data_IF_889743689997
#
_entry.id   IF_889743689997
#
_cell.length_a   1.000
_cell.length_b   1.000
_cell.length_c   1.000
_cell.angle_alpha   90.00
_cell.angle_beta   90.00
_cell.angle_gamma   90.00
#
_symmetry.space_group_name_H-M   'P 1'
#
loop_
_entity.id
_entity.type
_entity.pdbx_description
1 polymer ?
#
# COMPACT_ATOMS: atom_id res chain seq x y z
N UNK A 1 -4.11 11.85 13.08
CA UNK A 1 -3.89 13.08 12.51
C UNK A 1 -2.18 12.27 12.13
N UNK A 2 -1.50 12.29 11.07
CA UNK A 2 -0.40 11.85 10.52
C UNK A 2 1.00 12.70 11.04
N UNK A 3 1.82 12.30 11.61
CA UNK A 3 3.03 12.66 12.22
C UNK A 3 3.69 13.81 11.09
N UNK A 4 3.58 12.79 10.09
CA UNK A 4 4.20 13.67 8.76
C UNK A 4 3.75 15.40 8.28
N UNK A 5 2.24 15.19 8.38
CA UNK A 5 1.57 16.64 8.32
C UNK A 5 2.08 17.40 9.31
N UNK A 6 1.93 17.10 10.62
CA UNK A 6 2.19 18.13 11.69
C UNK A 6 3.22 18.84 11.04
N UNK A 7 4.71 17.95 11.03
CA UNK A 7 5.76 18.22 11.10
C UNK A 7 6.27 19.45 9.64
N UNK A 8 5.12 19.20 8.08
CA UNK A 8 4.65 19.81 7.26
C UNK A 8 4.53 21.15 7.94
N UNK A 9 3.31 21.25 8.70
CA UNK A 9 2.72 22.85 9.11
C UNK A 9 3.63 23.11 9.37
N UNK A 10 4.73 23.16 10.19
CA UNK A 10 5.76 23.36 11.12
C UNK A 10 6.98 23.68 10.92
N UNK A 11 7.20 22.70 9.50
CA UNK A 11 8.52 22.97 9.37
C UNK A 11 9.77 22.54 9.92
N UNK A 12 9.98 22.92 11.09
CA UNK A 12 10.88 22.65 12.43
C UNK A 12 10.08 22.15 13.35
N UNK A 13 10.02 21.22 13.96
CA UNK A 13 9.50 20.84 15.04
C UNK A 13 10.09 20.04 16.62
N UNK A 14 10.15 20.09 17.89
CA UNK A 14 10.95 19.50 18.52
C UNK A 14 10.00 17.92 18.31
N UNK A 15 10.26 16.99 18.92
CA UNK A 15 9.86 15.83 19.38
C UNK A 15 8.84 15.89 20.25
N UNK A 16 9.09 16.08 21.57
CA UNK A 16 8.14 16.69 22.65
C UNK A 16 7.21 17.36 22.30
N UNK A 17 6.91 18.41 21.22
CA UNK A 17 5.84 19.13 21.06
C UNK A 17 5.22 18.45 20.04
N UNK A 18 6.10 17.40 19.01
CA UNK A 18 5.25 16.87 18.13
C UNK A 18 4.47 15.64 18.83
N UNK A 19 5.28 14.98 19.64
CA UNK A 19 4.37 14.05 20.36
C UNK A 19 3.05 14.69 21.51
N UNK A 20 3.28 15.56 21.91
CA UNK A 20 2.03 16.43 22.56
C UNK A 20 0.55 16.96 21.13
N UNK A 21 1.47 17.11 20.28
CA UNK A 21 0.13 17.84 19.61
C UNK A 21 -0.31 16.48 18.62
N UNK A 22 0.58 15.58 18.34
CA UNK A 22 -0.08 13.93 17.54
C UNK A 22 -1.50 13.68 18.28
N UNK A 23 -0.74 13.27 19.79
CA UNK A 23 -1.37 12.81 20.74
C UNK A 23 -2.50 13.32 20.87
N UNK A 24 -2.84 14.57 21.43
CA UNK A 24 -4.12 15.48 21.72
C UNK A 24 -4.96 14.68 20.73
N UNK A 25 -4.52 14.84 19.23
CA UNK A 25 -5.36 14.68 18.36
C UNK A 25 -5.86 13.45 18.32
N UNK A 26 -5.75 12.44 18.95
CA UNK A 26 -6.09 10.76 19.17
C UNK A 26 -6.75 10.74 20.21
N UNK A 27 -7.80 9.84 19.96
CA UNK A 27 -8.58 9.85 21.13
C UNK A 27 -8.66 8.50 22.09
N UNK A 28 -7.16 8.05 22.34
CA UNK A 28 -6.87 7.15 23.08
C UNK A 28 -6.04 7.03 24.25
N UNK A 29 -6.13 6.39 25.24
CA UNK A 29 -4.61 6.46 26.32
C UNK A 29 -3.62 6.29 26.31
N UNK A 30 -3.25 5.34 25.26
CA UNK A 30 -1.75 4.85 24.70
C UNK A 30 -1.52 6.29 23.33
N UNK A 31 -2.09 7.11 22.98
CA UNK A 31 -1.72 7.70 22.18
C UNK A 31 -0.12 8.18 21.86
N UNK A 32 0.86 8.68 22.96
CA UNK A 32 1.94 8.66 22.95
C UNK A 32 2.76 7.87 22.57
N UNK A 33 2.91 6.76 22.90
CA UNK A 33 3.99 5.71 22.73
C UNK A 33 3.32 5.19 21.04
N UNK A 34 2.35 5.06 20.78
CA UNK A 34 1.84 5.06 19.19
C UNK A 34 2.82 5.94 18.23
N UNK A 35 2.64 7.26 19.07
CA UNK A 35 3.34 8.88 17.90
C UNK A 35 5.09 8.20 18.43
N UNK A 36 5.02 8.07 19.26
CA UNK A 36 7.11 8.07 19.65
C UNK A 36 6.92 6.86 18.78
N UNK A 37 6.43 5.53 18.65
CA UNK A 37 6.54 4.42 17.62
C UNK A 37 6.86 4.85 16.42
N UNK A 38 6.57 5.47 15.97
CA UNK A 38 5.80 6.07 14.26
C UNK A 38 6.89 7.06 14.01
N UNK A 39 7.15 7.65 15.21
CA UNK A 39 8.36 8.61 14.85
C UNK A 39 9.61 8.29 14.47
N UNK A 40 10.06 6.95 15.21
CA UNK A 40 11.57 6.43 15.25
C UNK A 40 11.53 5.56 14.03
N UNK A 41 10.08 5.40 13.85
CA UNK A 41 10.19 4.21 12.45
C UNK A 41 10.23 5.39 11.01
N UNK A 42 9.38 6.42 10.94
CA UNK A 42 10.05 7.36 10.02
C UNK A 42 11.21 8.09 10.02
N UNK A 43 11.98 8.25 11.34
CA UNK A 43 13.71 8.33 11.46
C UNK A 43 14.13 7.40 10.99
N UNK A 44 13.80 5.77 11.05
CA UNK A 44 15.16 5.09 10.34
C UNK A 44 14.70 4.72 9.30
N UNK A 45 13.69 4.76 8.58
CA UNK A 45 13.36 4.92 7.31
C UNK A 45 13.55 6.16 6.81
N UNK A 46 14.43 7.35 7.14
CA UNK A 46 15.11 8.64 6.42
C UNK A 46 14.21 9.60 5.52
N UNK A 47 12.67 9.07 6.41
CA UNK A 47 11.26 9.94 6.01
C UNK A 47 11.43 11.58 7.10
N UNK A 48 12.21 10.80 7.84
CA UNK A 48 12.28 12.47 9.17
C UNK A 48 13.96 12.82 8.91
N UNK A 49 14.19 13.87 9.38
CA UNK A 49 15.86 14.05 9.79
C UNK A 49 16.03 15.14 10.39
N UNK A 50 17.31 15.31 11.10
CA UNK A 50 17.06 16.05 12.38
C UNK A 50 17.26 15.65 13.63
N UNK A 51 17.68 16.50 14.58
CA UNK A 51 17.52 15.87 15.81
C UNK A 51 16.49 15.90 16.52
N UNK A 52 16.44 15.48 18.32
CA UNK A 52 15.34 15.44 18.66
C UNK A 52 14.98 16.90 18.85
N UNK A 53 15.24 18.03 18.96
CA UNK A 53 14.79 18.91 19.28
C UNK A 53 14.63 19.95 17.87
N UNK A 54 15.07 19.70 16.56
CA UNK A 54 15.00 20.36 15.70
C UNK A 54 14.51 19.19 14.38
N UNK A 55 13.21 18.29 14.72
CA UNK A 55 12.55 17.20 13.77
C UNK A 55 12.33 18.25 12.17
N UNK A 56 12.29 17.85 11.33
CA UNK A 56 12.10 18.09 9.63
C UNK A 56 11.85 17.03 8.94
N UNK A 57 10.95 17.07 7.74
CA UNK A 57 10.89 15.89 6.71
C UNK A 57 12.24 15.78 6.12
N UNK A 58 12.21 14.65 5.01
CA UNK A 58 13.66 14.77 4.53
C UNK A 58 12.99 15.61 2.95
N UNK A 59 14.03 15.87 2.13
CA UNK A 59 13.76 16.71 0.96
C UNK A 59 12.70 16.01 0.14
N UNK A 60 12.79 14.76 -0.11
CA UNK A 60 12.01 13.85 -1.00
C UNK A 60 10.61 13.12 -0.33
N UNK A 61 10.26 13.11 0.95
CA UNK A 61 9.31 13.11 1.57
C UNK A 61 8.11 14.42 1.94
N UNK A 62 9.31 15.59 1.88
CA UNK A 62 8.81 17.17 1.72
C UNK A 62 7.58 17.23 0.43
N UNK A 63 8.53 17.23 -0.66
CA UNK A 63 8.31 16.70 -1.75
C UNK A 63 6.80 16.21 -2.03
N UNK A 64 7.06 14.76 -2.08
CA UNK A 64 5.20 13.79 -1.55
C UNK A 64 4.98 14.27 -1.30
N UNK A 65 4.97 15.16 0.04
CA UNK A 65 3.75 15.72 1.00
C UNK A 65 3.17 17.15 0.17
N UNK A 66 3.93 17.66 -0.60
CA UNK A 66 4.05 18.78 -1.39
C UNK A 66 2.90 18.61 -2.73
N UNK A 67 3.37 17.22 -3.79
CA UNK A 67 2.38 16.91 -4.45
C UNK A 67 0.79 16.18 -3.93
N UNK A 68 0.81 15.69 -2.67
CA UNK A 68 0.18 15.08 -2.02
C UNK A 68 -1.12 16.06 -1.79
N UNK A 69 -0.84 17.26 -1.37
CA UNK A 69 -1.31 18.61 -0.90
C UNK A 69 -2.28 18.89 -1.74
N UNK A 70 -1.27 19.19 -3.23
CA UNK A 70 -1.78 19.94 -4.52
C UNK A 70 -2.90 19.25 -5.05
N UNK A 71 -2.75 17.63 -4.67
CA UNK A 71 -3.52 16.78 -5.53
C UNK A 71 -4.70 16.53 -4.57
N UNK A 72 -4.83 17.11 -3.13
CA UNK A 72 -6.13 16.60 -2.31
C UNK A 72 -6.56 18.32 -2.79
N UNK A 73 -5.79 19.32 -2.86
CA UNK A 73 -6.55 21.01 -3.18
C UNK A 73 -7.17 20.74 -4.48
N UNK A 74 -6.73 20.36 -5.59
CA UNK A 74 -7.32 20.39 -7.35
C UNK A 74 -8.50 19.04 -6.94
N UNK A 75 -8.14 18.29 -5.99
CA UNK A 75 -9.79 17.36 -6.00
C UNK A 75 -10.86 18.44 -5.30
N UNK A 76 -10.89 19.37 -3.97
CA UNK A 76 -11.34 19.87 -3.56
C UNK A 76 -11.61 20.65 -4.33
N UNK A 77 -11.39 21.31 -5.01
CA UNK A 77 -11.54 22.42 -6.08
C UNK A 77 -12.43 21.76 -7.15
N UNK A 78 -12.49 20.36 -7.85
CA UNK A 78 -13.04 19.65 -8.62
C UNK A 78 -14.37 19.44 -7.63
N UNK A 79 -14.25 18.68 -6.37
CA UNK A 79 -15.40 18.73 -5.81
C UNK A 79 -16.23 19.83 -5.46
N UNK A 80 -15.78 21.17 -5.39
CA UNK A 80 -16.65 21.89 -4.99
C UNK A 80 -17.48 22.73 -6.16
N UNK A 81 -16.93 22.22 -7.83
CA UNK A 81 -17.36 22.71 -8.83
C UNK A 81 -17.95 21.64 -9.40
N UNK A 82 -18.21 20.44 -9.20
CA UNK A 82 -18.93 19.33 -9.02
C UNK A 82 -20.57 19.86 -8.45
N UNK A 83 -20.67 20.11 -7.35
CA UNK A 83 -21.23 20.46 -6.01
C UNK A 83 -22.48 21.91 -6.85
N UNK A 84 -21.52 22.65 -6.82
CA UNK A 84 -21.85 24.36 -7.81
C UNK A 84 -22.88 23.85 -8.86
N UNK A 85 -22.11 23.14 -9.40
CA UNK A 85 -23.10 23.00 -10.79
C UNK A 85 -24.44 21.72 -10.73
N UNK A 86 -24.28 20.99 -9.75
CA UNK A 86 -25.26 19.69 -9.54
C UNK A 86 -26.36 20.43 -8.55
N UNK A 87 -26.01 21.35 -7.74
CA UNK A 87 -27.05 21.48 -6.75
C UNK A 87 -27.07 23.01 -6.94
N UNK A 88 -27.10 23.46 -7.94
CA UNK A 88 -27.13 24.84 -8.21
C UNK A 88 -26.74 26.19 -6.74
N UNK A 89 -25.72 25.47 -5.93
CA UNK A 89 -25.30 26.06 -4.92
C UNK A 89 -24.01 27.45 -5.15
N UNK A 90 -23.95 28.52 -4.60
CA UNK A 90 -22.87 29.28 -4.63
C UNK A 90 -21.60 29.00 -3.64
N UNK A 91 -20.62 29.62 -4.59
CA UNK A 91 -19.08 28.79 -3.95
C UNK A 91 -19.16 28.41 -2.61
N UNK A 92 -19.49 29.64 -1.62
CA UNK A 92 -18.98 29.56 -0.09
C UNK A 92 -19.98 28.66 0.29
N UNK A 93 -20.97 28.29 -0.39
CA UNK A 93 -22.01 27.21 -0.20
C UNK A 93 -21.87 25.89 -0.04
N UNK A 94 -21.42 25.83 -1.61
CA UNK A 94 -20.73 24.20 -2.30
C UNK A 94 -19.83 24.15 -0.87
N UNK A 95 -18.59 24.96 -0.58
CA UNK A 95 -17.56 24.80 -0.01
C UNK A 95 -18.12 24.19 1.92
N UNK A 96 -18.76 25.04 2.36
CA UNK A 96 -19.11 24.60 3.46
C UNK A 96 -20.35 23.40 3.46
N UNK A 97 -20.91 23.13 2.43
CA UNK A 97 -21.78 21.59 2.65
C UNK A 97 -20.44 20.44 1.90
N UNK A 98 -19.37 20.67 1.36
CA UNK A 98 -17.98 19.71 1.35
C UNK A 98 -17.74 19.26 2.55
N UNK A 99 -17.78 20.46 3.60
CA UNK A 99 -16.80 20.28 4.80
C UNK A 99 -17.35 19.80 5.56
N UNK A 100 -19.01 19.88 5.66
CA UNK A 100 -19.87 19.26 6.62
C UNK A 100 -20.01 17.42 6.10
N UNK A 101 -19.93 17.19 4.87
CA UNK A 101 -19.64 16.12 4.74
C UNK A 101 -18.09 15.57 4.75
N UNK A 102 -17.50 16.29 4.85
CA UNK A 102 -16.16 15.48 5.12
C UNK A 102 -16.12 15.53 6.53
N UNK A 103 -16.89 16.26 7.67
CA UNK A 103 -16.86 16.36 9.07
C UNK A 103 -17.54 14.81 9.17
N UNK A 104 -18.40 14.74 8.55
CA UNK A 104 -19.51 13.89 9.06
C UNK A 104 -18.56 12.16 8.66
N UNK A 105 -18.02 12.11 7.76
CA UNK A 105 -17.23 10.82 7.05
C UNK A 105 -16.16 10.86 8.23
N UNK A 106 -15.27 11.73 8.12
CA UNK A 106 -14.41 12.07 9.07
C UNK A 106 -14.36 11.11 10.74
N UNK A 107 -16.00 11.61 10.76
CA UNK A 107 -16.39 10.61 12.28
C UNK A 107 -16.87 9.40 12.15
N UNK A 108 -17.04 8.45 11.02
CA UNK A 108 -17.42 7.26 10.84
C UNK A 108 -19.25 7.71 10.67
N UNK A 109 -19.69 8.86 10.40
CA UNK A 109 -21.51 9.15 10.52
C UNK A 109 -21.83 9.25 9.58
N UNK A 110 -23.16 8.95 9.41
CA UNK A 110 -23.94 8.95 7.94
C UNK A 110 -24.38 10.05 7.82
N UNK A 111 -24.70 10.35 6.23
CA UNK A 111 -25.02 11.73 6.19
C UNK A 111 -26.68 11.91 6.59
N UNK A 112 -27.62 10.44 6.57
CA UNK A 112 -29.12 9.98 7.14
C UNK A 112 -29.24 10.05 8.48
N UNK A 113 -28.08 9.76 9.24
CA UNK A 113 -27.73 9.40 10.70
C UNK A 113 -28.40 10.15 11.47
N UNK A 114 -28.41 10.21 12.81
CA UNK A 114 -28.66 11.26 13.53
C UNK A 114 -27.59 11.47 14.54
N UNK A 115 -27.17 13.01 14.49
CA UNK A 115 -25.90 13.48 15.19
C UNK A 115 -25.77 14.90 14.99
N UNK A 116 -24.74 15.59 16.02
CA UNK A 116 -25.07 17.36 15.44
C UNK A 116 -24.37 17.25 14.53
N UNK A 117 -23.67 17.03 13.96
CA UNK A 117 -23.01 17.36 12.15
C UNK A 117 -23.96 17.24 11.14
N UNK A 118 -24.90 15.68 11.48
CA UNK A 118 -25.85 15.17 10.20
C UNK A 118 -27.21 16.22 10.51
N UNK A 119 -27.49 16.66 11.82
CA UNK A 119 -28.34 17.77 12.04
C UNK A 119 -28.32 19.20 11.18
N UNK A 120 -26.73 19.34 11.59
CA UNK A 120 -26.11 20.48 10.93
C UNK A 120 -26.28 20.54 9.36
N UNK A 121 -26.24 19.46 8.72
CA UNK A 121 -26.03 19.35 7.23
C UNK A 121 -27.83 19.21 6.77
N UNK A 122 -28.98 18.36 7.67
CA UNK A 122 -30.55 18.97 7.89
C UNK A 122 -30.45 20.08 7.19
N UNK A 123 -30.36 20.73 8.33
CA UNK A 123 -30.30 22.41 8.61
C UNK A 123 -29.47 23.57 6.97
N UNK A 124 -28.73 22.69 7.11
CA UNK A 124 -28.25 23.22 5.72
C UNK A 124 -29.25 23.11 4.39
N UNK A 125 -29.49 22.05 4.27
CA UNK A 125 -30.32 21.11 3.25
C UNK A 125 -31.84 22.01 3.45
N UNK A 126 -32.01 22.28 3.95
CA UNK A 126 -33.41 23.47 4.41
C UNK A 126 -33.34 24.52 4.17
N UNK A 127 -32.44 25.28 5.01
CA UNK A 127 -31.68 26.38 4.43
C UNK A 127 -31.45 27.05 3.02
N UNK A 128 -30.78 25.66 2.10
CA UNK A 128 -30.74 26.33 0.28
C UNK A 128 -31.74 25.33 -0.20
N UNK A 129 -33.07 25.41 0.30
CA UNK A 129 -34.37 24.55 -0.64
C UNK A 129 -33.90 23.20 -1.07
N UNK A 130 -33.08 22.48 -0.76
CA UNK A 130 -32.60 21.72 -1.34
C UNK A 130 -33.39 19.90 -0.64
N UNK A 131 -34.61 20.24 0.21
CA UNK A 131 -35.01 19.11 1.21
C UNK A 131 -35.74 18.24 0.07
N UNK A 132 -36.04 18.41 -0.88
CA UNK A 132 -37.17 18.03 -2.21
C UNK A 132 -35.49 16.95 -3.22
N UNK A 133 -34.24 17.69 -2.97
CA UNK A 133 -33.06 16.89 -3.58
C UNK A 133 -32.31 15.95 -2.67
N UNK A 134 -32.82 16.05 -1.52
CA UNK A 134 -31.88 16.14 -0.36
C UNK A 134 -30.69 14.31 -0.85
N UNK A 135 -31.42 13.39 -1.69
CA UNK A 135 -30.86 12.19 -2.13
C UNK A 135 -29.92 12.47 -3.66
N UNK A 136 -30.16 13.58 -4.09
CA UNK A 136 -28.87 14.47 -4.69
C UNK A 136 -28.31 14.63 -4.33
N UNK A 137 -28.31 15.61 -2.64
CA UNK A 137 -27.34 16.28 -2.28
C UNK A 137 -26.34 14.96 -1.61
N UNK A 138 -26.96 13.38 -1.33
CA UNK A 138 -25.74 12.58 -0.47
C UNK A 138 -25.35 11.87 -1.85
N UNK A 139 -25.84 11.64 -2.55
CA UNK A 139 -25.35 10.96 -3.87
C UNK A 139 -23.74 11.93 -4.09
N UNK A 140 -24.17 13.17 -4.27
CA UNK A 140 -22.95 14.05 -4.62
C UNK A 140 -22.09 14.23 -3.74
N UNK A 141 -22.54 14.23 -2.02
CA UNK A 141 -21.35 14.03 -1.48
C UNK A 141 -20.36 13.14 -1.22
N UNK A 142 -21.20 11.87 -1.46
CA UNK A 142 -20.59 10.09 -1.67
C UNK A 142 -19.50 10.49 -3.10
N UNK A 143 -20.00 10.96 -4.24
CA UNK A 143 -19.09 10.88 -5.18
C UNK A 143 -17.99 11.62 -5.22
N UNK A 144 -17.55 13.11 -4.34
CA UNK A 144 -16.72 13.73 -4.12
C UNK A 144 -15.21 13.06 -4.12
N UNK A 145 -14.17 12.90 -4.90
CA UNK A 145 -13.11 12.81 -4.76
C UNK A 145 -11.98 12.64 -3.36
N UNK A 146 -12.88 13.42 -2.18
CA UNK A 146 -12.46 13.98 -1.15
C UNK A 146 -13.02 12.30 -0.47
N UNK A 147 -14.24 12.28 -0.33
CA UNK A 147 -14.90 11.13 0.22
C UNK A 147 -13.98 9.03 -0.49
N UNK A 148 -13.78 9.55 -1.43
CA UNK A 148 -13.92 8.14 -2.20
C UNK A 148 -12.17 8.17 -1.35
N UNK A 149 -11.66 8.97 -1.40
CA UNK A 149 -10.09 8.80 -0.43
C UNK A 149 -10.52 8.05 0.60
N UNK A 150 -11.22 8.79 1.47
CA UNK A 150 -11.11 8.29 2.51
C UNK A 150 -11.85 7.00 2.99
N UNK A 151 -13.14 6.05 1.99
CA UNK A 151 -13.63 5.20 1.58
C UNK A 151 -12.86 4.09 1.47
N UNK A 152 -11.84 4.49 0.94
CA UNK A 152 -10.68 3.59 0.14
C UNK A 152 -9.48 3.34 1.50
N UNK A 153 -9.68 4.22 2.38
CA UNK A 153 -9.01 4.10 3.33
C UNK A 153 -9.02 3.43 4.29
N UNK A 154 -10.57 3.60 4.80
CA UNK A 154 -11.68 2.66 5.64
C UNK A 154 -11.50 1.26 5.10
N UNK A 155 -11.29 0.74 3.77
CA UNK A 155 -11.68 -0.15 3.28
C UNK A 155 -10.89 -1.09 3.55
N UNK A 156 -9.49 -0.20 2.93
CA UNK A 156 -7.84 -1.04 3.41
C UNK A 156 -7.82 -1.50 4.91
N UNK A 157 -8.08 -0.36 5.71
CA UNK A 157 -7.57 -0.29 7.32
C UNK A 157 -8.85 -1.63 7.51
N UNK A 158 -10.33 -2.30 6.87
CA UNK A 158 -10.92 -2.93 7.32
C UNK A 158 -10.73 -3.95 6.70
N UNK A 159 -10.19 -4.26 5.21
CA UNK A 159 -9.33 -5.64 4.92
C UNK A 159 -8.21 -6.03 5.62
N UNK A 160 -7.35 -4.73 6.05
CA UNK A 160 -5.77 -5.69 6.86
C UNK A 160 -6.49 -6.24 8.28
N UNK A 161 -7.79 -5.21 9.11
CA UNK A 161 -8.04 -5.80 10.25
C UNK A 161 -8.75 -7.33 10.30
N UNK A 162 -9.29 -7.35 9.30
CA UNK A 162 -9.91 -8.59 9.16
C UNK A 162 -9.62 -9.41 9.63
N UNK A 163 -10.97 -9.97 10.56
CA UNK A 163 -9.58 -11.82 11.12
C UNK A 163 -10.50 -12.74 10.43
N UNK A 164 -10.23 -13.74 10.52
CA UNK A 164 -10.30 -15.26 10.36
C UNK A 164 -12.00 -15.77 9.97
N UNK A 165 -12.76 -14.97 10.96
CA UNK A 165 -14.27 -15.28 10.43
C UNK A 165 -14.68 -14.25 9.80
N UNK A 166 -14.50 -12.90 9.69
CA UNK A 166 -14.46 -11.72 8.71
C UNK A 166 -14.73 -12.52 7.04
N UNK A 167 -13.47 -13.29 6.82
CA UNK A 167 -12.63 -13.74 5.81
C UNK A 167 -13.98 -14.96 5.34
N UNK A 168 -14.11 -15.58 6.35
CA UNK A 168 -15.31 -16.74 6.03
C UNK A 168 -16.50 -16.42 6.00
N UNK A 169 -16.87 -15.85 6.84
CA UNK A 169 -18.05 -14.96 6.30
C UNK A 169 -18.35 -14.08 4.94
N UNK A 170 -17.49 -13.70 4.64
CA UNK A 170 -17.36 -12.74 3.35
C UNK A 170 -17.40 -14.00 2.22
N UNK A 171 -16.33 -14.94 2.42
CA UNK A 171 -16.32 -16.61 1.49
C UNK A 171 -17.54 -17.21 1.72
N UNK A 172 -18.81 -16.77 2.00
CA UNK A 172 -19.49 -17.66 2.03
C UNK A 172 -19.77 -18.91 2.97
N UNK A 173 -19.46 -18.39 4.29
CA UNK A 173 -18.89 -19.50 5.47
C UNK A 173 -18.04 -21.09 5.06
N UNK A 174 -17.15 -20.74 3.75
CA UNK A 174 -16.26 -21.69 3.69
C UNK A 174 -15.28 -21.48 4.28
N UNK A 175 -14.69 -22.51 5.13
CA UNK A 175 -13.53 -22.61 5.77
C UNK A 175 -12.20 -23.50 5.36
N UNK A 176 -12.51 -23.96 4.81
CA UNK A 176 -11.76 -24.45 3.37
C UNK A 176 -11.06 -23.70 2.50
N UNK A 177 -10.15 -22.48 2.53
CA UNK A 177 -9.25 -21.84 2.00
C UNK A 177 -8.51 -21.72 1.52
N UNK A 178 -7.97 -22.54 0.18
CA UNK A 178 -6.82 -21.99 -0.82
C UNK A 178 -6.64 -20.81 -1.88
N UNK A 179 -5.57 -19.89 -1.64
CA UNK A 179 -5.15 -19.02 -2.52
C UNK A 179 -4.47 -19.69 -3.28
N UNK A 180 -4.91 -19.34 -4.96
CA UNK A 180 -4.33 -20.01 -6.30
C UNK A 180 -3.55 -19.15 -6.54
N UNK A 181 -1.91 -19.19 -6.48
CA UNK A 181 -1.23 -18.12 -7.32
C UNK A 181 -0.66 -18.43 -8.54
N UNK A 182 -1.04 -17.37 -9.27
CA UNK A 182 -0.59 -17.12 -10.69
C UNK A 182 0.53 -17.00 -10.64
N UNK A 183 1.38 -17.47 -12.16
CA UNK A 183 3.00 -17.41 -12.83
C UNK A 183 3.54 -16.58 -11.87
N UNK A 184 2.55 -15.28 -12.53
CA UNK A 184 3.28 -13.84 -12.37
C UNK A 184 3.01 -13.03 -11.03
N UNK A 185 3.10 -14.02 -10.28
CA UNK A 185 2.63 -13.53 -8.52
C UNK A 185 3.73 -14.50 -7.76
N UNK A 186 3.86 -16.00 -7.94
CA UNK A 186 4.44 -17.06 -7.68
C UNK A 186 5.83 -16.68 -7.94
N UNK A 187 6.00 -16.55 -8.86
CA UNK A 187 7.45 -16.46 -9.14
C UNK A 187 8.38 -15.56 -8.57
N UNK A 188 7.85 -14.30 -8.25
CA UNK A 188 8.59 -12.78 -7.04
C UNK A 188 8.51 -13.55 -5.72
N UNK A 189 7.60 -14.17 -5.77
CA UNK A 189 7.46 -14.36 -4.35
C UNK A 189 8.14 -15.43 -3.64
N UNK A 190 8.74 -16.49 -4.90
CA UNK A 190 9.47 -17.57 -4.65
C UNK A 190 10.86 -17.13 -4.56
N UNK A 191 11.61 -15.98 -5.60
CA UNK A 191 12.91 -15.35 -5.32
C UNK A 191 12.78 -14.57 -4.90
N UNK A 192 11.61 -13.80 -4.10
CA UNK A 192 12.10 -12.58 -2.63
C UNK A 192 12.23 -13.70 -1.29
N UNK A 193 11.28 -14.99 -1.36
CA UNK A 193 11.53 -15.59 0.10
C UNK A 193 12.54 -16.22 0.19
N UNK A 194 13.35 -16.62 -1.11
CA UNK A 194 14.49 -17.54 -1.29
C UNK A 194 15.69 -16.93 -0.98
N UNK A 195 15.60 -15.63 -1.11
CA UNK A 195 16.79 -14.39 -1.27
C UNK A 195 16.21 -13.33 -0.30
N UNK A 196 15.65 -14.23 0.97
CA UNK A 196 15.04 -13.41 2.11
C UNK A 196 15.75 -11.75 2.39
N UNK A 197 17.46 -11.88 2.54
CA UNK A 197 18.10 -11.26 2.82
C UNK A 197 18.11 -9.98 1.87
N UNK A 198 18.01 -9.80 0.45
CA UNK A 198 17.60 -8.69 0.01
C UNK A 198 16.83 -8.00 -0.13
N UNK A 199 16.07 -7.92 1.01
CA UNK A 199 15.01 -6.89 1.15
C UNK A 199 14.33 -6.72 0.31
N UNK A 200 14.12 -7.11 -0.85
CA UNK A 200 12.88 -6.73 -2.09
C UNK A 200 11.51 -6.46 -1.49
N UNK A 201 10.79 -5.21 -2.50
CA UNK A 201 9.56 -5.25 -2.37
C UNK A 201 8.73 -6.77 -2.15
N UNK A 202 9.73 -7.31 -3.37
CA UNK A 202 8.91 -8.46 -2.97
C UNK A 202 8.72 -9.48 -2.24
N UNK A 203 10.28 -9.85 -1.50
CA UNK A 203 10.35 -10.44 -0.48
C UNK A 203 9.59 -10.03 0.64
N UNK A 204 9.58 -8.97 1.36
CA UNK A 204 8.88 -8.03 1.92
C UNK A 204 7.39 -8.91 1.68
N UNK A 205 6.55 -7.84 0.62
CA UNK A 205 5.25 -8.45 0.20
C UNK A 205 4.91 -10.10 0.91
N UNK A 206 6.05 -11.11 -0.13
CA UNK A 206 5.56 -12.47 -0.07
C UNK A 206 5.56 -12.66 1.58
N UNK A 207 6.57 -12.45 2.57
CA UNK A 207 6.53 -12.37 3.47
C UNK A 207 5.32 -12.53 4.30
N UNK A 208 4.76 -10.84 4.23
CA UNK A 208 3.72 -10.88 4.44
C UNK A 208 2.21 -11.82 4.28
N UNK A 209 2.01 -11.86 3.21
CA UNK A 209 0.90 -12.56 2.11
C UNK A 209 1.35 -14.29 2.93
N UNK A 210 2.41 -14.84 3.48
CA UNK A 210 2.90 -16.36 3.64
C UNK A 210 1.85 -16.13 5.45
N UNK A 211 2.56 -15.25 5.91
CA UNK A 211 2.30 -14.32 7.32
C UNK A 211 0.73 -14.37 7.49
N UNK A 212 -0.06 -13.83 7.00
CA UNK A 212 -1.28 -13.37 6.71
C UNK A 212 -2.21 -14.99 6.32
N UNK A 213 -1.76 -15.60 5.56
CA UNK A 213 -2.41 -16.94 5.21
C UNK A 213 -2.08 -18.03 6.33
N UNK A 214 -0.84 -17.97 6.70
CA UNK A 214 -0.43 -19.02 7.94
C UNK A 214 -1.47 -18.10 9.54
N UNK A 215 -1.43 -17.13 9.62
CA UNK A 215 -2.20 -16.80 10.66
C UNK A 215 -3.63 -16.92 10.78
N UNK A 216 -4.04 -17.26 9.65
CA UNK A 216 -5.70 -17.50 8.78
C UNK A 216 -5.85 -19.07 8.89
N UNK A 217 -4.59 -19.95 8.91
CA UNK A 217 -5.31 -21.60 8.23
C UNK A 217 -5.13 -21.36 7.07
N UNK A 218 -5.22 -20.13 6.23
CA UNK A 218 -5.22 -20.24 4.58
C UNK A 218 -4.18 -21.30 3.96
N UNK A 219 -4.84 -21.80 3.03
CA UNK A 219 -3.89 -22.88 2.24
C UNK A 219 -3.15 -22.02 1.05
N UNK A 220 -1.94 -21.98 0.42
CA UNK A 220 -1.01 -21.39 -0.89
C UNK A 220 -0.53 -22.09 -1.61
N UNK A 221 -0.91 -22.68 -3.16
CA UNK A 221 -0.98 -23.60 -4.27
C UNK A 221 -0.70 -22.66 -5.36
N UNK A 222 0.37 -23.36 -6.09
CA UNK A 222 0.32 -23.00 -7.55
C UNK A 222 -0.25 -23.83 -8.37
N UNK A 223 -0.60 -23.70 -9.37
CA UNK A 223 -1.45 -24.93 -10.38
C UNK A 223 -0.39 -25.24 -11.09
N UNK A 224 -0.14 -26.48 -11.43
CA UNK A 224 0.30 -27.25 -12.49
C UNK A 224 0.99 -26.50 -13.61
N UNK A 225 -0.44 -26.03 -13.94
CA UNK A 225 -0.56 -25.00 -15.16
C UNK A 225 0.47 -23.45 -15.09
N UNK A 226 0.57 -23.22 -14.20
CA UNK A 226 1.56 -22.00 -13.60
C UNK A 226 2.97 -22.46 -13.22
N UNK A 227 2.93 -23.65 -13.07
CA UNK A 227 4.21 -24.14 -12.78
C UNK A 227 5.19 -24.45 -14.37
N UNK A 228 4.48 -24.87 -15.18
CA UNK A 228 5.00 -24.77 -16.76
C UNK A 228 5.42 -23.49 -16.69
N UNK A 229 4.51 -22.54 -16.69
CA UNK A 229 5.08 -21.00 -17.09
C UNK A 229 6.43 -20.29 -16.42
N UNK A 230 6.36 -20.69 -14.99
CA UNK A 230 7.55 -20.17 -14.40
C UNK A 230 8.89 -21.48 -15.21
N UNK A 231 8.61 -22.52 -15.73
CA UNK A 231 9.94 -23.53 -15.91
C UNK A 231 10.24 -22.89 -16.92
N UNK A 232 9.69 -22.66 -18.04
CA UNK A 232 9.46 -21.37 -19.21
C UNK A 232 9.87 -20.57 -19.37
N UNK A 233 9.80 -19.40 -18.33
CA UNK A 233 10.46 -18.35 -17.93
C UNK A 233 11.87 -18.73 -17.20
N UNK A 234 12.33 -19.92 -16.40
CA UNK A 234 13.62 -19.86 -16.19
C UNK A 234 14.45 -20.52 -17.26
N UNK A 235 13.84 -21.41 -18.58
CA UNK A 235 14.49 -21.74 -19.63
C UNK A 235 15.01 -20.66 -19.97
N UNK A 236 14.05 -20.04 -20.72
CA UNK A 236 14.72 -18.53 -21.36
C UNK A 236 15.59 -17.72 -20.82
N UNK A 237 15.81 -17.53 -18.98
CA UNK A 237 16.64 -17.09 -18.34
C UNK A 237 17.96 -17.69 -18.58
N UNK A 238 18.13 -19.14 -18.82
CA UNK A 238 19.01 -19.82 -18.54
C UNK A 238 19.66 -19.77 -20.21
N UNK A 239 18.70 -19.71 -21.30
CA UNK A 239 18.95 -19.42 -22.54
C UNK A 239 19.96 -18.39 -22.35
N UNK A 240 20.03 -17.05 -22.16
CA UNK A 240 20.49 -15.76 -22.04
C UNK A 240 21.88 -15.41 -21.02
N UNK A 241 21.88 -16.74 -20.47
CA UNK A 241 23.41 -16.87 -19.66
C UNK A 241 24.53 -16.40 -20.36
N UNK A 242 24.80 -16.75 -22.21
CA UNK A 242 26.22 -16.16 -22.40
C UNK A 242 25.77 -15.01 -23.08
N UNK A 243 24.42 -14.17 -23.25
CA UNK A 243 24.22 -12.66 -23.86
C UNK A 243 24.58 -12.07 -22.51
N UNK A 244 24.31 -12.51 -21.21
CA UNK A 244 24.44 -11.71 -20.05
C UNK A 244 26.00 -11.64 -19.23
N UNK A 245 26.72 -12.57 -19.86
CA UNK A 245 28.25 -13.04 -19.57
C UNK A 245 28.97 -11.50 -20.35
N UNK A 246 28.44 -11.56 -21.54
CA UNK A 246 28.77 -10.47 -22.18
C UNK A 246 28.33 -9.55 -22.02
N UNK A 247 27.47 -8.87 -21.60
CA UNK A 247 26.96 -7.78 -21.11
C UNK A 247 28.30 -6.99 -20.15
N UNK A 248 28.66 -5.65 -20.40
CA UNK A 248 29.17 -4.66 -19.62
C UNK A 248 28.27 -4.59 -18.34
N UNK A 249 28.90 -4.36 -16.92
CA UNK A 249 27.82 -4.14 -15.88
C UNK A 249 27.17 -3.01 -15.82
N UNK A 250 27.59 -1.88 -16.43
CA UNK A 250 26.57 -0.73 -16.74
C UNK A 250 25.36 -1.17 -17.37
N UNK A 251 25.43 -2.24 -18.46
CA UNK A 251 24.32 -2.67 -19.01
C UNK A 251 23.51 -3.55 -18.29
N UNK A 252 24.23 -4.83 -17.51
CA UNK A 252 23.59 -5.41 -16.59
C UNK A 252 22.09 -4.83 -15.80
N UNK A 253 22.41 -3.58 -15.41
CA UNK A 253 21.66 -2.96 -14.59
C UNK A 253 20.20 -3.11 -14.97
N UNK A 254 19.96 -1.99 -16.58
CA UNK A 254 18.88 -2.37 -17.07
C UNK A 254 18.29 -3.36 -17.10
N UNK A 255 18.81 -4.78 -16.87
CA UNK A 255 17.96 -6.11 -16.81
C UNK A 255 16.73 -6.18 -15.90
N UNK A 256 16.77 -5.00 -14.51
CA UNK A 256 15.69 -4.82 -13.60
C UNK A 256 14.47 -4.81 -13.99
N UNK A 257 14.74 -4.30 -15.16
CA UNK A 257 13.41 -4.30 -16.21
C UNK A 257 13.05 -5.35 -17.23
N UNK A 258 13.59 -5.70 -17.15
CA UNK A 258 13.22 -7.33 -18.22
C UNK A 258 11.57 -7.53 -18.12
N UNK A 259 10.93 -8.39 -18.90
CA UNK A 259 9.28 -9.01 -18.97
C UNK A 259 10.20 -10.27 -18.77
N UNK A 260 11.41 -11.11 -17.97
CA UNK A 260 11.73 -12.38 -17.65
C UNK A 260 11.66 -11.92 -15.96
N UNK A 261 10.95 -12.42 -15.14
CA UNK A 261 10.71 -12.46 -14.08
C UNK A 261 12.26 -12.97 -13.42
N UNK A 262 12.66 -14.05 -13.89
CA UNK A 262 13.92 -14.34 -13.09
C UNK A 262 15.41 -14.11 -13.62
N UNK A 263 14.94 -13.01 -14.45
CA UNK A 263 16.07 -12.07 -14.88
C UNK A 263 16.08 -10.66 -14.46
N UNK A 264 15.00 -10.32 -14.33
CA UNK A 264 14.36 -8.95 -13.44
C UNK A 264 15.03 -8.97 -11.66
N UNK A 265 14.51 -10.33 -11.56
CA UNK A 265 14.85 -10.51 -9.78
C UNK A 265 16.14 -10.65 -9.46
N UNK A 266 17.16 -11.85 -10.22
CA UNK A 266 18.87 -11.82 -10.55
C UNK A 266 19.08 -10.52 -10.50
N UNK A 267 18.90 -9.66 -11.43
CA UNK A 267 19.58 -8.15 -11.44
C UNK A 267 19.97 -7.63 -10.25
N UNK A 268 18.23 -7.31 -9.48
CA UNK A 268 18.13 -7.38 -8.00
C UNK A 268 18.66 -7.30 -6.61
N UNK A 269 18.87 -9.26 -7.14
CA UNK A 269 19.36 -10.20 -5.59
C UNK A 269 21.23 -9.53 -5.89
N UNK A 270 21.49 -9.53 -7.05
CA UNK A 270 23.15 -10.45 -7.27
C UNK A 270 23.52 -8.29 -7.09
N UNK A 271 22.92 -7.41 -7.43
CA UNK A 271 23.66 -6.26 -6.70
C UNK A 271 23.70 -6.16 -5.00
N UNK A 272 22.52 -6.53 -4.48
CA UNK A 272 22.98 -6.62 -3.21
C UNK A 272 24.09 -7.31 -2.67
N UNK A 273 24.27 -9.14 -3.27
CA UNK A 273 24.30 -9.30 -3.10
C UNK A 273 26.18 -9.25 -3.28
N UNK A 274 26.89 -8.27 -4.40
CA UNK A 274 27.99 -7.71 -4.79
C UNK A 274 28.46 -6.34 -3.01
N UNK A 275 27.13 -5.82 -3.06
CA UNK A 275 27.54 -4.83 -1.86
C UNK A 275 27.71 -5.60 -0.31
N UNK A 276 27.12 -6.72 -0.90
CA UNK A 276 27.87 -7.41 0.58
C UNK A 276 28.94 -8.28 0.52
N UNK A 277 29.81 -8.37 -0.87
CA UNK A 277 31.01 -8.85 -0.99
C UNK A 277 30.65 -9.93 -1.49
N UNK A 278 29.57 -10.29 -1.92
CA UNK A 278 29.68 -11.96 -2.03
C UNK A 278 28.96 -12.37 -3.89
N UNK A 279 29.34 -12.80 -4.67
CA UNK A 279 29.34 -12.95 -5.84
C UNK A 279 28.25 -13.93 -5.65
N UNK A 280 27.03 -13.94 -6.82
CA UNK A 280 26.55 -14.92 -7.36
C UNK A 280 26.15 -14.66 -8.92
N UNK A 281 26.16 -16.02 -9.57
CA UNK A 281 25.79 -15.80 -10.66
C UNK A 281 24.56 -16.23 -11.32
N UNK A 282 24.39 -15.86 -12.66
CA UNK A 282 22.53 -16.03 -13.00
C UNK A 282 22.48 -17.74 -13.17
N UNK A 283 23.43 -18.17 -13.57
CA UNK A 283 23.85 -19.52 -13.19
C UNK A 283 23.21 -20.50 -11.96
N UNK A 284 24.10 -20.06 -10.96
CA UNK A 284 23.78 -20.01 -9.19
C UNK A 284 22.57 -19.81 -8.76
N UNK A 285 21.81 -18.53 -9.49
CA UNK A 285 20.69 -17.84 -8.85
C UNK A 285 19.55 -18.98 -9.32
N UNK A 286 19.75 -19.61 -10.85
CA UNK A 286 18.53 -20.24 -12.11
C UNK A 286 18.60 -21.78 -11.04
N UNK A 287 19.82 -22.04 -10.60
CA UNK A 287 20.23 -23.61 -10.15
C UNK A 287 19.66 -23.76 -8.71
N UNK A 288 19.24 -22.68 -7.94
CA UNK A 288 18.49 -22.92 -7.02
C UNK A 288 16.69 -23.17 -6.96
N UNK A 289 16.43 -23.06 -8.48
CA UNK A 289 15.45 -23.34 -8.52
C UNK A 289 15.18 -24.46 -9.38
N UNK A 290 16.58 -25.11 -9.37
CA UNK A 290 16.18 -26.71 -10.40
C UNK A 290 16.26 -26.19 -11.57
N UNK A 291 16.27 -24.68 -12.21
CA UNK A 291 17.13 -24.99 -13.54
C UNK A 291 18.36 -24.48 -14.06
N UNK A 292 18.37 -25.55 -14.96
CA UNK A 292 19.69 -26.13 -15.41
C UNK A 292 19.46 -26.98 -16.65
N UNK A 293 21.28 -26.78 -17.01
CA UNK A 293 21.04 -27.62 -18.57
C UNK A 293 21.16 -29.08 -18.25
N UNK A 294 20.33 -29.94 -18.52
CA UNK A 294 20.26 -31.61 -18.87
C UNK A 294 19.90 -31.89 -17.33
N UNK A 295 18.60 -30.93 -16.80
CA UNK A 295 18.15 -31.43 -15.16
C UNK A 295 17.02 -32.26 -16.32
N UNK A 296 16.93 -33.76 -15.35
CA UNK A 296 16.24 -34.74 -15.45
C UNK A 296 15.26 -34.18 -14.65
N UNK A 297 13.46 -34.96 -14.92
CA UNK A 297 12.53 -34.28 -14.00
C UNK A 297 12.68 -35.52 -12.83
N UNK A 298 13.03 -34.89 -11.79
CA UNK A 298 13.02 -35.66 -10.71
C UNK A 298 11.86 -36.10 -10.62
N UNK A 299 11.49 -37.38 -10.26
CA UNK A 299 10.61 -37.98 -9.60
C UNK A 299 10.46 -37.68 -8.16
N UNK A 300 9.35 -36.80 -7.29
CA UNK A 300 9.41 -37.08 -6.26
C UNK A 300 9.38 -38.28 -5.67
N UNK A 301 10.27 -38.84 -4.89
CA UNK A 301 9.99 -40.03 -4.38
C UNK A 301 9.16 -39.62 -3.59
N UNK A 302 8.06 -39.84 -3.07
CA UNK A 302 6.83 -39.79 -2.17
C UNK A 302 7.96 -40.37 -0.80
N UNK A 303 8.44 -39.50 -0.22
CA UNK A 303 8.39 -39.72 1.23
C UNK A 303 7.16 -39.99 2.10
N UNK A 304 6.89 -41.44 2.69
CA UNK A 304 5.83 -41.32 3.00
C UNK A 304 6.04 -41.05 4.89
#
# INVERSE_FOLDING_TARGET
MNVKSIIRQKGRIAEEQLVAKASKALPWAVADRLVESSISRLRGAGKIVGRKADISLSEAEGEKMDVAEKNLLSARLIDIGSIKSELGLEEGSAEKLLNLGIEILLRNGEFNASGVREEELRHFISQHDLSRRRTKVYECLAKCETAKLKQYGETLDHICKSNTFDIYRALGRRTDLTVLLDASVAMPILCGLSFGHAHSRYGTAAAALIKACKSHGIKLAVPKSYLNEMTFHGKKALDFQPVHEALPDVARSSLTGSGNAYLSHYTHIAEIEREQGRQLSLLDFLSFFGIRNGAGLQKNREQN
#
